data_IF_705749477646
#
_entry.id   IF_705749477646
#
_cell.length_a   1.000
_cell.length_b   1.000
_cell.length_c   1.000
_cell.angle_alpha   90.00
_cell.angle_beta   90.00
_cell.angle_gamma   90.00
#
_symmetry.space_group_name_H-M   'P 1'
#
loop_
_entity.id
_entity.type
_entity.pdbx_description
1 polymer ?
#
# COMPACT_ATOMS: atom_id res chain seq x y z
N UNK A 1 -7.62 12.46 4.17
CA UNK A 1 -7.89 11.58 4.56
C UNK A 1 -7.26 11.26 5.70
N UNK A 2 -7.14 10.87 6.94
CA UNK A 2 -6.11 10.07 7.52
C UNK A 2 -5.14 9.21 6.78
N UNK A 3 -5.31 8.47 5.75
CA UNK A 3 -4.83 7.38 4.99
C UNK A 3 -3.74 8.63 4.04
N UNK A 4 -4.10 9.95 3.48
CA UNK A 4 -3.85 10.14 3.06
C UNK A 4 -2.03 10.66 4.06
N UNK A 5 -2.01 10.63 5.50
CA UNK A 5 -0.48 10.89 6.41
C UNK A 5 0.00 9.70 6.05
N UNK A 6 -0.23 8.38 6.62
CA UNK A 6 0.55 7.58 5.99
C UNK A 6 0.91 7.26 4.64
N UNK A 7 0.13 7.40 4.17
CA UNK A 7 0.87 7.66 2.34
C UNK A 7 1.88 8.54 2.47
N UNK A 8 1.82 9.57 2.49
CA UNK A 8 3.17 11.01 2.71
C UNK A 8 4.27 10.27 3.52
N UNK A 9 4.16 9.53 4.60
CA UNK A 9 5.17 8.32 5.43
C UNK A 9 5.77 7.75 4.19
N UNK A 10 4.67 6.93 3.72
CA UNK A 10 5.43 5.80 2.83
C UNK A 10 5.89 6.14 1.70
N UNK A 11 5.46 7.67 1.02
CA UNK A 11 6.25 8.38 -0.14
C UNK A 11 7.68 8.90 0.06
N UNK A 12 7.72 8.92 1.05
CA UNK A 12 8.87 9.67 2.13
C UNK A 12 10.16 8.71 2.16
N UNK A 13 9.52 7.35 2.24
CA UNK A 13 10.18 6.04 2.86
C UNK A 13 10.69 5.61 1.34
N UNK A 14 10.17 6.11 -0.15
CA UNK A 14 9.71 5.48 -1.10
C UNK A 14 11.43 6.43 -1.88
N UNK A 15 11.35 7.83 -1.33
CA UNK A 15 12.56 8.50 -1.76
C UNK A 15 13.79 8.38 -1.26
N UNK A 16 13.82 7.52 0.28
CA UNK A 16 15.27 6.51 0.44
C UNK A 16 15.74 5.54 -0.65
N UNK A 17 14.96 5.09 -1.43
CA UNK A 17 15.52 4.02 -2.25
C UNK A 17 16.42 4.60 -3.22
N UNK A 18 17.32 4.21 -3.36
CA UNK A 18 18.15 4.55 -5.01
C UNK A 18 17.57 4.44 -6.84
N UNK A 19 17.51 5.98 -7.12
CA UNK A 19 17.24 6.23 -8.48
C UNK A 19 17.63 5.33 -9.08
N UNK A 20 17.28 3.84 -9.92
CA UNK A 20 18.01 3.29 -10.67
C UNK A 20 16.54 3.36 -12.24
N UNK A 21 17.86 3.09 -13.48
CA UNK A 21 17.04 3.32 -14.65
C UNK A 21 15.76 2.14 -14.76
N UNK A 22 15.07 1.19 -13.98
CA UNK A 22 14.81 -0.08 -13.88
C UNK A 22 13.48 -0.10 -12.81
N UNK A 23 14.28 0.20 -11.64
CA UNK A 23 13.26 -0.04 -10.46
C UNK A 23 12.53 1.00 -10.25
N UNK A 24 11.35 0.77 -9.41
CA UNK A 24 10.71 1.16 -8.97
C UNK A 24 10.74 1.62 -7.74
N UNK A 25 10.70 3.14 -7.22
CA UNK A 25 11.04 3.95 -6.00
C UNK A 25 9.36 3.58 -5.16
N UNK A 26 9.42 2.93 -4.27
CA UNK A 26 8.45 2.24 -3.43
C UNK A 26 8.71 2.45 -2.17
N UNK A 27 7.77 2.45 -1.22
CA UNK A 27 7.54 2.84 0.42
C UNK A 27 6.84 2.08 0.85
N UNK A 28 6.89 1.55 2.17
CA UNK A 28 5.59 0.72 2.75
C UNK A 28 5.59 0.71 4.25
N UNK A 29 4.49 0.71 4.78
CA UNK A 29 4.75 0.63 6.42
C UNK A 29 3.78 -0.16 6.50
N UNK A 30 3.48 -1.12 7.89
CA UNK A 30 2.70 -2.07 8.22
C UNK A 30 2.42 -1.40 10.08
N UNK A 31 1.26 -1.28 9.64
CA UNK A 31 0.51 -1.28 11.45
C UNK A 31 -0.01 -2.00 11.74
N UNK A 32 -0.60 -2.24 13.03
CA UNK A 32 -1.25 -2.41 13.82
C UNK A 32 -2.53 -1.18 14.41
N UNK A 33 -3.66 -1.52 13.80
CA UNK A 33 -5.13 -0.63 13.89
C UNK A 33 -5.73 -1.11 14.58
N UNK A 34 -6.54 -0.65 15.63
CA UNK A 34 -7.53 -0.65 16.41
C UNK A 34 -8.63 -0.51 15.55
N UNK A 35 -9.81 -1.72 15.97
CA UNK A 35 -10.81 -2.04 15.13
C UNK A 35 -11.87 -1.01 15.45
N UNK A 36 -11.80 -0.68 17.15
CA UNK A 36 -12.88 -0.07 17.62
C UNK A 36 -12.58 1.59 17.61
N UNK A 37 -11.32 2.29 17.28
CA UNK A 37 -10.80 3.70 17.13
C UNK A 37 -11.56 4.20 15.76
N UNK A 38 -12.99 4.82 16.24
CA UNK A 38 -13.32 5.30 15.67
C UNK A 38 -13.13 6.97 14.66
N UNK A 39 -11.82 7.62 15.88
CA UNK A 39 -10.80 8.92 15.83
C UNK A 39 -11.04 8.88 14.21
N UNK A 40 -11.10 9.90 13.75
CA UNK A 40 -10.24 10.48 12.35
C UNK A 40 -9.21 10.49 12.37
N UNK A 41 -8.36 10.50 13.54
CA UNK A 41 -6.71 10.62 12.94
C UNK A 41 -5.98 9.54 13.49
N UNK A 42 -6.62 8.25 13.87
CA UNK A 42 -5.85 6.91 14.34
C UNK A 42 -4.98 7.06 15.31
N UNK A 43 -5.39 7.47 16.23
CA UNK A 43 -4.25 8.14 17.41
C UNK A 43 -3.75 6.91 17.96
N UNK A 44 -4.94 5.62 17.87
CA UNK A 44 -4.22 4.67 18.40
C UNK A 44 -3.56 3.40 17.22
N UNK A 45 -3.33 4.12 16.43
CA UNK A 45 -2.27 2.90 15.34
C UNK A 45 -1.00 3.03 15.69
N UNK A 46 -0.28 1.31 15.62
CA UNK A 46 1.10 1.74 16.40
C UNK A 46 1.67 1.08 15.33
N UNK A 47 2.79 2.06 14.48
CA UNK A 47 3.65 1.42 13.43
C UNK A 47 4.54 0.34 13.91
N UNK A 48 4.37 -0.74 13.20
CA UNK A 48 5.11 -1.93 13.37
C UNK A 48 6.56 -2.38 12.52
N UNK A 49 6.34 -1.71 11.79
CA UNK A 49 7.67 -2.12 10.38
C UNK A 49 7.54 -0.96 9.13
N UNK A 50 8.82 -0.66 8.97
CA UNK A 50 8.89 -0.01 7.19
C UNK A 50 9.45 -0.61 6.29
N UNK A 51 9.57 -0.04 5.30
CA UNK A 51 10.10 -1.07 4.44
C UNK A 51 10.55 0.48 2.71
N UNK A 52 11.44 0.15 2.13
CA UNK A 52 11.62 0.84 1.13
C UNK A 52 12.35 -0.22 -0.29
N UNK A 53 12.13 0.27 -1.50
CA UNK A 53 12.77 -0.45 -2.28
C UNK A 53 14.61 -0.62 -2.11
N UNK A 54 14.74 -2.02 -2.00
CA UNK A 54 16.25 -2.15 -2.13
C UNK A 54 16.84 -1.30 -1.05
N UNK A 55 15.98 -1.49 0.08
CA UNK A 55 16.74 -1.39 1.34
C UNK A 55 17.27 -1.98 1.99
N UNK A 56 17.10 -3.35 1.91
CA UNK A 56 17.85 -4.74 2.09
C UNK A 56 18.05 -5.44 0.67
N UNK A 57 19.44 -5.75 0.81
CA UNK A 57 20.65 -6.27 0.26
C UNK A 57 19.95 -7.30 -1.45
N UNK A 58 20.24 -6.81 -2.69
CA UNK A 58 19.70 -7.23 -3.76
C UNK A 58 18.50 -6.75 -4.31
N UNK A 59 17.76 -7.59 -5.28
CA UNK A 59 16.30 -6.95 -5.25
C UNK A 59 15.08 -6.98 -5.10
N UNK A 60 15.32 -6.16 -3.99
CA UNK A 60 13.89 -6.27 -2.45
C UNK A 60 12.97 -5.35 -2.76
N UNK A 61 11.86 -5.92 -2.88
CA UNK A 61 10.82 -4.08 -2.99
C UNK A 61 9.98 -4.09 -1.55
N UNK A 62 9.52 -3.28 -1.27
CA UNK A 62 9.27 -2.09 -0.22
C UNK A 62 8.36 -3.39 0.97
N UNK A 63 7.41 -3.91 0.40
CA UNK A 63 6.82 -4.95 1.35
C UNK A 63 7.85 -6.09 1.45
N UNK A 64 8.22 -6.35 0.87
CA UNK A 64 9.46 -7.74 1.23
C UNK A 64 10.66 -7.14 2.29
N UNK A 65 10.90 -5.95 2.28
CA UNK A 65 12.15 -5.10 3.28
C UNK A 65 10.98 -4.80 4.17
N UNK A 66 9.97 -4.39 4.33
CA UNK A 66 9.25 -4.18 5.81
C UNK A 66 8.92 -5.33 6.30
N UNK A 67 8.64 -7.00 5.99
CA UNK A 67 8.07 -8.03 6.70
C UNK A 67 9.75 -8.12 6.74
N UNK A 68 10.74 -8.31 6.20
CA UNK A 68 11.58 -8.50 6.50
C UNK A 68 12.61 -7.86 7.39
N UNK A 69 12.45 -6.73 7.78
CA UNK A 69 12.62 -5.84 9.05
C UNK A 69 12.02 -6.12 10.17
N UNK A 70 10.83 -6.51 9.78
CA UNK A 70 10.01 -7.13 10.76
C UNK A 70 10.73 -8.49 11.32
N UNK A 71 10.44 -9.29 10.98
CA UNK A 71 10.81 -10.55 10.75
C UNK A 71 12.38 -10.92 11.93
N UNK A 72 13.35 -9.92 11.15
CA UNK A 72 14.98 -9.53 11.74
C UNK A 72 14.75 -9.10 13.01
N UNK A 73 13.74 -8.00 13.60
CA UNK A 73 13.63 -7.43 15.00
C UNK A 73 13.11 -8.41 15.49
N UNK A 74 12.87 -9.55 15.25
CA UNK A 74 11.74 -10.39 15.97
C UNK A 74 12.62 -11.80 16.37
N UNK A 75 13.52 -11.93 15.27
CA UNK A 75 14.77 -12.91 15.23
C UNK A 75 14.10 -14.22 14.67
N UNK A 76 13.46 -13.55 13.37
CA UNK A 76 12.70 -15.40 12.95
C UNK A 76 12.92 -14.88 11.32
N UNK A 77 13.34 -15.75 10.55
CA UNK A 77 13.49 -15.71 9.40
C UNK A 77 12.32 -15.48 8.14
N UNK A 78 12.66 -14.73 7.32
CA UNK A 78 11.10 -14.07 6.75
C UNK A 78 10.40 -15.36 6.69
N UNK A 79 10.12 -16.14 5.86
CA UNK A 79 9.29 -17.43 5.54
C UNK A 79 8.11 -17.32 7.15
N UNK A 80 8.78 -17.50 8.46
CA UNK A 80 8.01 -17.35 9.91
C UNK A 80 7.73 -16.47 10.31
N UNK A 81 7.70 -15.27 9.40
CA UNK A 81 7.15 -13.52 9.84
C UNK A 81 5.75 -13.61 10.25
N UNK A 82 5.03 -14.37 10.06
CA UNK A 82 3.61 -14.79 10.38
C UNK A 82 3.78 -15.37 11.98
N UNK A 83 4.52 -15.87 12.50
CA UNK A 83 4.45 -17.22 13.95
C UNK A 83 4.70 -15.36 15.10
N UNK A 84 5.67 -14.21 13.99
CA UNK A 84 5.50 -13.31 15.47
C UNK A 84 4.76 -12.15 15.14
N UNK A 85 3.85 -11.72 14.21
CA UNK A 85 3.18 -10.94 14.00
C UNK A 85 2.03 -10.60 15.01
N UNK A 86 1.88 -9.58 15.58
CA UNK A 86 0.84 -9.55 16.85
C UNK A 86 -0.77 -9.75 16.52
N UNK A 87 -1.59 -10.85 17.01
CA UNK A 87 -2.23 -11.66 16.63
C UNK A 87 -3.75 -11.90 18.01
N UNK A 88 -2.85 -11.66 19.50
CA UNK A 88 -3.38 -11.73 20.10
C UNK A 88 -4.75 -10.99 20.67
N UNK A 89 -4.37 -9.79 19.92
CA UNK A 89 -5.50 -8.65 19.98
C UNK A 89 -6.64 -8.74 19.25
N UNK A 90 -7.87 -9.10 20.20
CA UNK A 90 -9.07 -8.99 18.85
C UNK A 90 -9.77 -7.65 18.84
N UNK A 91 -9.01 -6.86 19.21
CA UNK A 91 -9.83 -5.20 18.99
C UNK A 91 -8.64 -4.85 17.92
N UNK A 92 -7.66 -5.24 17.60
CA UNK A 92 -6.91 -4.83 16.57
C UNK A 92 -6.56 -6.00 14.87
N UNK A 93 -6.36 -4.77 14.31
CA UNK A 93 -5.95 -5.48 12.60
C UNK A 93 -4.74 -5.07 12.11
N UNK A 94 -4.20 -5.52 11.35
CA UNK A 94 -3.04 -5.62 11.39
C UNK A 94 -3.38 -4.62 9.23
N UNK A 95 -2.58 -3.34 8.96
CA UNK A 95 -3.19 -2.65 7.91
C UNK A 95 -1.50 -2.59 7.49
N UNK A 96 -1.27 -2.82 6.11
CA UNK A 96 -0.21 -2.02 5.27
C UNK A 96 -0.68 -1.24 4.60
N UNK A 97 -0.11 0.17 4.27
CA UNK A 97 0.54 0.93 3.07
C UNK A 97 1.49 0.77 2.53
N UNK A 98 1.52 1.27 0.70
CA UNK A 98 2.34 0.89 0.51
C UNK A 98 2.08 2.28 -0.98
N UNK A 99 2.80 2.83 -1.54
CA UNK A 99 3.11 3.64 -2.39
C UNK A 99 2.14 3.55 -3.76
N UNK A 100 2.61 2.23 -4.01
CA UNK A 100 2.70 1.43 -5.14
C UNK A 100 1.67 -0.02 -4.80
N UNK A 101 0.54 -0.39 -5.62
CA UNK A 101 -0.16 -1.66 -6.05
C UNK A 101 1.08 -3.15 -5.63
N UNK A 102 0.63 -3.78 -4.56
CA UNK A 102 1.47 -5.01 -4.61
C UNK A 102 1.87 -6.03 -5.82
N UNK A 103 2.90 -5.98 -6.22
CA UNK A 103 3.07 -6.97 -7.38
C UNK A 103 2.09 -8.05 -7.18
N UNK A 104 1.27 -8.87 -8.33
CA UNK A 104 1.19 -10.28 -8.61
C UNK A 104 2.27 -11.19 -9.22
N UNK A 105 3.01 -10.42 -9.98
CA UNK A 105 4.54 -11.52 -10.56
C UNK A 105 5.18 -10.40 -10.66
N UNK A 106 6.81 -11.10 -10.46
CA UNK A 106 7.71 -11.20 -11.00
C UNK A 106 8.98 -11.50 -11.83
N UNK A 107 9.31 -10.38 -12.56
CA UNK A 107 10.25 -11.00 -13.55
C UNK A 107 11.32 -11.61 -13.00
N UNK A 108 12.01 -11.25 -11.50
CA UNK A 108 13.35 -11.68 -11.43
C UNK A 108 13.00 -13.38 -10.58
N UNK A 109 12.09 -13.66 -10.50
CA UNK A 109 11.35 -15.10 -10.08
C UNK A 109 11.09 -15.65 -8.54
N UNK A 110 11.55 -13.90 -8.10
CA UNK A 110 11.77 -14.42 -6.56
C UNK A 110 10.16 -14.19 -5.87
N UNK A 111 9.01 -14.59 -5.20
CA UNK A 111 8.03 -14.46 -4.53
C UNK A 111 7.10 -13.18 -4.78
N UNK A 112 6.12 -12.79 -5.36
CA UNK A 112 5.77 -11.75 -5.39
C UNK A 112 5.08 -10.84 -3.88
N UNK A 113 4.73 -9.81 -3.85
CA UNK A 113 4.27 -8.65 -2.88
C UNK A 113 3.49 -9.34 -2.48
N UNK A 114 2.20 -9.95 -3.48
CA UNK A 114 0.80 -10.34 -2.85
C UNK A 114 1.46 -11.82 -1.89
N UNK A 115 1.93 -12.93 -2.45
CA UNK A 115 2.28 -13.65 -1.60
C UNK A 115 3.05 -13.42 -0.23
N UNK A 116 3.24 -12.64 -0.40
CA UNK A 116 4.57 -12.60 0.76
C UNK A 116 3.08 -12.22 1.88
N UNK A 117 2.37 -10.83 1.23
CA UNK A 117 0.88 -10.54 1.95
C UNK A 117 0.21 -11.64 2.32
N UNK A 118 -0.14 -12.38 1.73
CA UNK A 118 -0.62 -13.34 1.55
C UNK A 118 -0.41 -14.58 3.05
N UNK A 119 1.10 -14.57 2.76
CA UNK A 119 1.50 -15.70 4.22
C UNK A 119 1.88 -15.36 4.95
N UNK A 120 1.43 -13.82 5.69
CA UNK A 120 1.57 -13.69 6.89
C UNK A 120 -0.15 -14.13 7.55
N UNK A 121 -0.82 -14.67 6.99
CA UNK A 121 -1.97 -15.11 6.97
C UNK A 121 -2.04 -16.63 7.77
N UNK A 122 -1.31 -17.53 7.73
CA UNK A 122 -0.63 -18.72 7.41
C UNK A 122 -1.13 -19.57 9.00
N UNK A 123 -2.65 -18.92 9.82
CA UNK A 123 -2.64 -19.36 11.38
C UNK A 123 -4.14 -19.26 11.39
N UNK A 124 -4.67 -19.10 10.81
CA UNK A 124 -6.04 -19.22 10.52
C UNK A 124 -6.85 -17.84 10.36
N UNK A 125 -7.75 -17.50 10.15
CA UNK A 125 -8.45 -16.21 9.99
C UNK A 125 -8.47 -15.27 11.17
N UNK A 126 -8.31 -13.69 10.86
CA UNK A 126 -8.05 -12.96 11.93
C UNK A 126 -6.32 -12.85 11.71
N UNK A 127 -5.73 -13.66 11.19
CA UNK A 127 -4.10 -13.54 11.61
C UNK A 127 -3.76 -12.73 10.43
N UNK A 128 -2.59 -12.55 10.47
CA UNK A 128 -1.77 -11.98 9.46
C UNK A 128 -2.27 -10.11 8.94
N UNK A 129 -2.01 -9.42 7.57
CA UNK A 129 -2.40 -8.61 7.01
C UNK A 129 -4.01 -9.07 6.81
N UNK A 130 -4.63 -7.81 7.18
CA UNK A 130 -6.04 -7.70 6.61
C UNK A 130 -6.12 -6.73 5.88
N UNK A 131 -5.69 -5.80 5.38
CA UNK A 131 -5.90 -4.73 4.52
C UNK A 131 -5.02 -3.87 4.30
N UNK A 132 -5.00 -3.78 2.92
CA UNK A 132 -4.11 -3.38 2.31
C UNK A 132 -3.97 -1.84 1.52
N UNK A 133 -3.67 -0.65 1.95
CA UNK A 133 -3.90 0.32 1.04
C UNK A 133 -2.48 0.60 0.09
N UNK A 134 -2.79 0.98 -0.68
CA UNK A 134 -1.78 2.07 -2.03
C UNK A 134 -2.41 2.66 -2.96
N UNK A 135 -1.14 3.67 -2.95
CA UNK A 135 -1.71 5.56 -3.19
C UNK A 135 -2.11 4.98 -5.07
N UNK A 136 -1.64 4.44 -5.99
CA UNK A 136 -1.67 3.99 -7.08
C UNK A 136 -1.67 2.62 -7.78
N UNK A 137 -2.51 2.33 -9.05
CA UNK A 137 -2.38 0.96 -9.82
C UNK A 137 -1.21 0.64 -10.33
N UNK A 138 -1.01 -0.47 -10.73
CA UNK A 138 0.69 -0.77 -11.17
C UNK A 138 0.82 -0.61 -12.60
N UNK A 139 1.49 0.23 -13.13
CA UNK A 139 1.36 0.74 -14.71
C UNK A 139 1.32 -0.17 -15.54
N UNK A 140 0.31 0.17 -16.42
CA UNK A 140 -0.03 -1.13 -17.49
C UNK A 140 -1.30 -1.74 -17.08
N UNK A 141 -1.95 -1.81 -15.57
CA UNK A 141 -2.96 -2.66 -15.39
C UNK A 141 -4.24 -2.13 -15.61
N UNK A 142 -4.07 -0.70 -15.83
CA UNK A 142 -4.87 0.31 -15.96
C UNK A 142 -6.51 0.06 -16.86
N UNK A 143 -6.19 -1.23 -17.70
CA UNK A 143 -7.12 -1.95 -18.50
C UNK A 143 -7.47 -3.21 -18.37
N UNK A 144 -7.16 -3.85 -17.75
CA UNK A 144 -6.83 -4.99 -17.45
C UNK A 144 -7.57 -5.46 -15.45
N UNK A 145 -7.38 -6.72 -15.25
CA UNK A 145 -7.64 -7.42 -14.03
C UNK A 145 -6.60 -7.44 -13.70
N UNK A 146 -5.88 -6.63 -12.25
CA UNK A 146 -5.03 -6.68 -11.91
C UNK A 146 -4.65 -7.81 -10.98
N UNK A 147 -3.49 -8.99 -11.33
CA UNK A 147 -3.46 -9.76 -10.78
C UNK A 147 -2.57 -9.78 -9.57
N UNK A 148 -2.31 -8.54 -8.97
CA UNK A 148 -2.48 -8.49 -7.42
C UNK A 148 -3.70 -8.31 -7.06
N UNK A 149 -4.73 -7.53 -6.82
CA UNK A 149 -5.38 -7.05 -6.80
C UNK A 149 -6.35 -8.58 -6.35
N UNK A 150 -6.43 -9.57 -7.62
CA UNK A 150 -7.69 -10.55 -7.69
C UNK A 150 -6.63 -10.94 -6.44
N UNK A 151 -5.91 -11.84 -6.14
CA UNK A 151 -5.19 -12.60 -5.85
C UNK A 151 -5.27 -11.96 -4.02
N UNK A 152 -4.96 -10.74 -3.85
CA UNK A 152 -5.71 -10.49 -2.41
C UNK A 152 -7.19 -10.36 -2.23
N UNK A 153 -7.90 -9.87 -3.09
CA UNK A 153 -9.57 -10.77 -3.29
C UNK A 153 -9.56 -12.06 -2.73
N UNK A 154 -9.04 -12.48 -3.39
CA UNK A 154 -9.51 -14.69 -3.37
C UNK A 154 -8.63 -15.32 -1.88
N UNK A 155 -7.79 -14.08 -1.38
CA UNK A 155 -7.01 -14.37 0.30
C UNK A 155 -7.77 -13.66 1.30
N UNK A 156 -9.43 -12.88 0.25
CA UNK A 156 -10.13 -12.23 1.86
C UNK A 156 -9.04 -11.05 2.51
N UNK A 157 -7.53 -10.30 1.33
CA UNK A 157 -7.52 -10.10 1.92
C UNK A 157 -7.99 -8.63 1.46
N UNK A 158 -8.49 -7.27 2.59
CA UNK A 158 -9.27 -6.09 1.62
C UNK A 158 -8.15 -5.22 0.82
N UNK A 159 -8.70 -4.03 0.22
CA UNK A 159 -7.62 -3.31 -0.71
C UNK A 159 -8.48 -2.19 -0.50
N UNK A 160 -7.89 -1.17 -0.36
CA UNK A 160 -8.09 0.89 -0.90
C UNK A 160 -6.92 1.20 -1.78
N UNK A 161 -7.58 2.27 -2.53
CA UNK A 161 -6.79 3.52 -3.61
C UNK A 161 -6.82 4.39 -2.45
N UNK A 162 -5.95 4.73 -2.22
CA UNK A 162 -5.63 6.39 -1.44
C UNK A 162 -5.46 7.15 -2.62
N UNK A 163 -6.43 8.50 -2.50
CA UNK A 163 -6.48 9.26 -3.67
C UNK A 163 -5.51 10.84 -3.54
N UNK A 164 -5.00 11.37 -4.17
CA UNK A 164 -4.14 12.84 -3.93
C UNK A 164 -3.14 12.88 -3.91
N UNK A 165 -2.26 11.85 -4.02
CA UNK A 165 -0.59 11.82 -4.24
C UNK A 165 -0.38 10.84 -5.38
N UNK A 166 -1.35 10.58 -6.79
CA UNK A 166 -0.82 9.67 -7.19
C UNK A 166 0.61 10.02 -8.62
N UNK A 167 0.20 12.05 -8.61
CA UNK A 167 0.96 12.53 -9.66
C UNK A 167 2.58 12.29 -9.02
N UNK A 168 2.70 12.41 -6.82
CA UNK A 168 3.82 12.66 -6.46
C UNK A 168 4.45 11.30 -6.69
N UNK A 169 3.14 9.83 -6.01
CA UNK A 169 3.92 8.98 -6.15
C UNK A 169 4.74 8.08 -7.19
N UNK A 170 4.16 8.36 -8.76
CA UNK A 170 4.79 8.26 -9.94
C UNK A 170 5.64 9.07 -10.54
N UNK A 171 6.16 10.02 -10.05
CA UNK A 171 7.54 10.72 -10.12
C UNK A 171 8.23 10.47 -9.26
N UNK A 172 8.19 9.71 -7.94
CA UNK A 172 9.34 9.80 -7.17
C UNK A 172 9.51 8.04 -7.53
N UNK A 173 8.38 7.34 -7.98
CA UNK A 173 8.95 6.00 -8.30
C UNK A 173 9.39 5.56 -9.80
N UNK A 174 9.36 6.80 -10.47
CA UNK A 174 10.18 6.64 -11.77
C UNK A 174 10.90 7.29 -12.01
N UNK A 175 11.32 8.17 -10.57
CA UNK A 175 13.07 9.34 -10.48
C UNK A 175 14.08 9.06 -11.25
N UNK A 176 14.25 7.58 -11.16
CA UNK A 176 15.65 6.59 -11.76
C UNK A 176 15.48 6.71 -13.87
N UNK A 177 14.34 6.19 -14.07
CA UNK A 177 13.92 5.66 -15.32
C UNK A 177 14.17 7.04 -16.36
N UNK A 178 14.57 6.61 -17.72
CA UNK A 178 14.94 6.99 -18.83
C UNK A 178 13.79 8.21 -19.19
N UNK A 179 13.96 9.38 -19.29
CA UNK A 179 13.34 10.76 -19.25
C UNK A 179 11.98 10.38 -20.70
N UNK A 180 12.26 9.82 -21.57
CA UNK A 180 11.20 9.42 -22.72
C UNK A 180 10.10 8.34 -21.60
N UNK A 181 11.11 7.21 -21.34
CA UNK A 181 9.63 6.36 -20.46
C UNK A 181 9.04 6.98 -18.78
N UNK A 182 9.84 7.84 -18.30
CA UNK A 182 8.89 8.53 -16.90
C UNK A 182 7.45 9.35 -17.62
N UNK A 183 7.96 10.12 -18.80
CA UNK A 183 6.68 10.70 -18.72
C UNK A 183 5.76 10.02 -19.81
N UNK A 184 6.04 8.56 -20.56
CA UNK A 184 4.82 7.86 -21.18
C UNK A 184 4.61 6.84 -19.69
N UNK A 185 5.49 6.57 -18.34
CA UNK A 185 4.83 6.00 -17.46
C UNK A 185 3.70 6.51 -17.17
N UNK A 186 3.90 7.96 -16.06
CA UNK A 186 3.62 8.82 -15.50
C UNK A 186 2.12 9.19 -16.46
N UNK A 187 2.20 9.48 -17.97
CA UNK A 187 1.32 10.08 -18.64
C UNK A 187 0.00 8.54 -18.77
N UNK A 188 0.80 7.60 -19.03
CA UNK A 188 -0.43 6.39 -19.00
C UNK A 188 -0.83 5.91 -17.66
N UNK A 189 -0.12 6.29 -16.31
CA UNK A 189 -0.32 5.67 -15.41
C UNK A 189 -2.14 7.16 -14.73
N UNK A 190 -1.78 8.11 -15.43
CA UNK A 190 -2.54 8.83 -14.76
C UNK A 190 -4.07 9.46 -16.14
N UNK A 191 -3.94 8.78 -17.26
CA UNK A 191 -4.79 8.88 -18.27
C UNK A 191 -6.20 7.75 -17.60
N UNK A 192 -6.26 6.76 -16.95
CA UNK A 192 -6.63 5.85 -16.14
C UNK A 192 -6.90 6.25 -14.87
N UNK A 193 -6.64 7.36 -14.12
CA UNK A 193 -7.33 7.83 -13.33
C UNK A 193 -8.62 8.68 -13.72
N UNK A 194 -9.87 7.98 -13.96
CA UNK A 194 -10.87 8.77 -13.71
C UNK A 194 -11.37 9.10 -12.65
N UNK A 195 -11.50 10.18 -11.95
CA UNK A 195 -11.77 10.92 -10.89
C UNK A 195 -13.22 10.49 -10.43
N UNK A 196 -13.77 9.23 -11.05
CA UNK A 196 -15.01 8.77 -10.85
C UNK A 196 -15.00 7.53 -10.06
N UNK A 197 -14.19 7.66 -9.50
CA UNK A 197 -14.73 6.92 -7.93
C UNK A 197 -15.71 7.25 -7.46
N UNK A 198 -16.97 6.46 -7.58
CA UNK A 198 -18.26 6.65 -7.09
C UNK A 198 -18.16 6.69 -5.74
N UNK A 199 -18.38 7.67 -4.54
CA UNK A 199 -17.96 7.15 -3.13
C UNK A 199 -19.09 6.16 -2.65
N UNK A 200 -17.99 5.24 -1.55
CA UNK A 200 -18.55 3.98 -1.08
C UNK A 200 -20.55 4.43 -0.56
N UNK A 201 -21.17 3.94 -0.46
CA UNK A 201 -22.35 3.99 0.03
C UNK A 201 -22.43 4.41 1.51
N UNK A 202 -21.23 4.51 2.51
CA UNK A 202 -21.05 5.40 3.52
C UNK A 202 -20.76 6.36 3.60
N UNK A 203 -19.99 6.80 2.44
CA UNK A 203 -19.05 7.94 1.86
C UNK A 203 -20.33 8.52 1.46
N UNK A 204 -21.20 8.44 0.73
CA UNK A 204 -22.36 9.07 0.58
C UNK A 204 -23.55 9.89 1.38
N UNK A 205 -23.74 8.55 2.08
CA UNK A 205 -24.71 9.20 3.53
C UNK A 205 -23.94 10.30 4.45
N UNK A 206 -22.17 10.33 4.82
CA UNK A 206 -21.94 11.34 5.49
C UNK A 206 -21.70 12.94 4.57
N UNK A 207 -22.07 12.86 3.07
CA UNK A 207 -22.13 13.60 2.71
C UNK A 207 -23.30 14.21 2.52
N UNK A 208 -24.28 13.50 2.66
CA UNK A 208 -25.93 13.85 2.47
C UNK A 208 -25.94 15.15 3.72
N UNK A 209 -25.50 14.28 5.06
CA UNK A 209 -25.40 14.96 6.25
C UNK A 209 -24.59 16.23 6.85
N UNK A 210 -23.92 16.49 5.92
CA UNK A 210 -23.15 17.37 5.72
C UNK A 210 -23.89 19.09 5.37
N UNK A 211 -24.16 20.23 6.17
CA UNK A 211 -24.89 21.26 5.43
C UNK A 211 -23.92 21.73 4.42
N UNK A 212 -24.90 21.47 3.60
CA UNK A 212 -23.97 22.23 2.17
C UNK A 212 -23.61 24.10 2.68
N UNK A 213 -22.83 24.49 2.30
CA UNK A 213 -21.54 26.23 2.63
C UNK A 213 -22.61 26.89 1.74
N UNK A 214 -23.69 27.86 2.00
CA UNK A 214 -24.20 28.78 1.30
C UNK A 214 -22.96 29.72 0.47
N UNK A 215 -22.22 29.17 0.12
CA UNK A 215 -21.30 30.35 -0.71
C UNK A 215 -20.58 29.76 -1.99
N UNK A 216 -21.40 28.81 -2.62
CA UNK A 216 -21.80 28.66 -4.13
C UNK A 216 -22.54 28.48 -4.54
N UNK A 217 -23.38 30.10 -4.62
CA UNK A 217 -23.94 30.37 -5.53
C UNK A 217 -23.41 31.42 -6.43
N UNK A 218 -22.76 30.46 -8.14
CA UNK A 218 -22.60 31.21 -9.18
C UNK A 218 -22.74 30.17 -10.34
#
# INVERSE_FOLDING_TARGET
TPHLHYMTQCLALARKAPALPTNFRVGALLLSRSTTDTTPTYSSDILLSTGYTMELAGNTHAEQCCLSNYASVHGVPDEQVHTVLPHNDPERKLVMYVTMEPCGKRLSGNAPCVERIINTRQGGEGRGIQKVYFGVKEPGTFVGESEGVRRLEEAGVEWEVVPGLEREILEVAVEGHEKEKREEEVRSALEGVKTDVEPSEEERRRQETQPRNPKKRM
#
